data_IF_125532535124
#
_entry.id   IF_125532535124
#
_cell.length_a   1.000
_cell.length_b   1.000
_cell.length_c   1.000
_cell.angle_alpha   90.00
_cell.angle_beta   90.00
_cell.angle_gamma   90.00
#
_symmetry.space_group_name_H-M   'P 1'
#
loop_
_entity.id
_entity.type
_entity.pdbx_description
1 polymer ?
#
# COMPACT_ATOMS: atom_id res chain seq x y z
N UNK A 1 -21.66 -13.59 23.09
CA UNK A 1 -20.68 -12.47 23.08
C UNK A 1 -20.13 -12.41 21.75
N UNK A 2 -19.75 -11.39 21.40
CA UNK A 2 -18.91 -10.80 19.66
C UNK A 2 -17.77 -10.72 20.14
N UNK A 3 -16.98 -11.41 19.59
CA UNK A 3 -15.59 -11.15 19.67
C UNK A 3 -14.98 -10.13 18.61
N UNK A 4 -13.76 -9.25 19.57
CA UNK A 4 -13.37 -8.20 18.99
C UNK A 4 -12.74 -8.26 18.02
N UNK A 5 -12.17 -9.35 17.43
CA UNK A 5 -12.00 -9.44 15.91
C UNK A 5 -12.66 -10.19 15.15
N UNK A 6 -14.23 -10.09 14.86
CA UNK A 6 -15.19 -10.47 14.01
C UNK A 6 -15.32 -9.24 13.25
N UNK A 7 -14.83 -9.75 12.02
CA UNK A 7 -15.12 -8.74 10.73
C UNK A 7 -16.16 -8.13 10.52
N UNK A 8 -16.85 -8.97 10.55
CA UNK A 8 -18.42 -8.27 10.58
C UNK A 8 -18.71 -7.00 11.57
N UNK A 9 -18.26 -7.80 12.82
CA UNK A 9 -18.82 -6.20 13.88
C UNK A 9 -17.37 -5.09 13.44
N UNK A 10 -16.59 -5.39 13.60
CA UNK A 10 -15.26 -4.18 12.68
C UNK A 10 -15.76 -3.79 11.73
N UNK A 11 -16.79 -4.09 11.05
CA UNK A 11 -17.03 -3.76 9.64
C UNK A 11 -18.30 -2.31 10.02
N UNK A 12 -18.78 -2.70 10.49
CA UNK A 12 -20.13 -2.23 11.17
C UNK A 12 -19.53 -0.72 12.24
N UNK A 13 -18.63 -1.43 12.84
CA UNK A 13 -18.10 -0.50 13.79
C UNK A 13 -17.25 0.83 12.79
N UNK A 14 -16.71 0.48 11.43
CA UNK A 14 -16.09 1.37 10.66
C UNK A 14 -17.19 2.19 9.70
N UNK A 15 -18.19 1.22 9.64
CA UNK A 15 -19.60 2.32 9.14
C UNK A 15 -20.17 3.09 10.12
N UNK A 16 -20.25 2.96 11.79
CA UNK A 16 -20.60 3.87 12.60
C UNK A 16 -19.66 5.04 12.53
N UNK A 17 -18.35 4.82 12.43
CA UNK A 17 -17.22 6.10 12.35
C UNK A 17 -17.37 6.89 11.02
N UNK A 18 -17.92 6.47 9.88
CA UNK A 18 -17.40 7.04 8.78
C UNK A 18 -18.44 8.04 8.75
N UNK A 19 -19.91 7.03 9.09
CA UNK A 19 -20.71 8.21 9.12
C UNK A 19 -21.12 9.27 10.09
N UNK A 20 -20.41 9.07 11.02
CA UNK A 20 -19.55 10.08 11.98
C UNK A 20 -19.28 11.06 11.27
N UNK A 21 -18.03 10.35 10.53
CA UNK A 21 -17.09 11.44 9.94
C UNK A 21 -17.93 12.67 8.45
N UNK A 22 -19.04 12.05 8.07
CA UNK A 22 -20.08 12.61 6.85
C UNK A 22 -21.69 12.78 7.60
N UNK A 23 -21.84 13.28 8.96
CA UNK A 23 -23.00 13.77 9.37
C UNK A 23 -23.17 15.16 9.16
N UNK A 24 -24.41 15.88 8.38
CA UNK A 24 -24.76 16.69 8.12
C UNK A 24 -24.65 17.80 9.44
N UNK A 25 -24.41 17.41 10.86
CA UNK A 25 -24.24 18.43 11.79
C UNK A 25 -22.75 19.12 11.59
N UNK A 26 -22.83 20.60 11.54
CA UNK A 26 -21.81 21.34 11.67
C UNK A 26 -20.38 20.78 12.69
N UNK A 27 -19.76 20.19 12.04
CA UNK A 27 -18.33 19.63 12.40
C UNK A 27 -17.49 19.91 11.50
N UNK A 28 -15.95 20.10 12.06
CA UNK A 28 -14.69 21.27 11.75
C UNK A 28 -14.29 20.20 11.13
N UNK A 29 -13.65 20.28 9.82
CA UNK A 29 -12.95 19.30 9.07
C UNK A 29 -11.40 18.38 9.77
N UNK A 30 -11.07 18.61 11.16
CA UNK A 30 -10.45 18.16 12.26
C UNK A 30 -11.00 17.11 12.74
N UNK A 31 -12.62 17.17 13.00
CA UNK A 31 -13.05 16.31 13.61
C UNK A 31 -13.78 15.18 12.55
N UNK A 32 -14.13 15.51 11.45
CA UNK A 32 -14.30 14.57 10.70
C UNK A 32 -13.25 13.66 9.90
N UNK A 33 -11.89 14.38 9.77
CA UNK A 33 -11.04 13.48 9.53
C UNK A 33 -10.36 12.67 10.60
N UNK A 34 -10.67 13.03 11.94
CA UNK A 34 -10.36 11.85 13.09
C UNK A 34 -11.58 11.02 13.04
N UNK A 35 -13.16 11.04 13.04
CA UNK A 35 -13.41 9.80 12.94
C UNK A 35 -13.45 9.07 11.39
N UNK A 36 -13.11 9.48 10.50
CA UNK A 36 -12.73 8.82 9.01
C UNK A 36 -11.14 7.99 9.82
N UNK A 37 -10.47 8.39 10.13
CA UNK A 37 -9.08 8.09 10.50
C UNK A 37 -9.22 6.49 11.15
N UNK A 38 -10.07 7.34 12.28
CA UNK A 38 -10.30 5.69 13.12
C UNK A 38 -11.20 4.69 12.46
N UNK A 39 -12.53 5.23 11.35
CA UNK A 39 -12.85 4.71 10.46
C UNK A 39 -11.83 3.04 9.82
N UNK A 40 -10.79 4.00 9.58
CA UNK A 40 -9.95 3.53 8.36
C UNK A 40 -9.04 2.45 9.13
N UNK A 41 -8.87 2.56 10.12
CA UNK A 41 -8.40 1.83 10.81
C UNK A 41 -8.99 -0.01 11.31
N UNK A 42 -10.28 0.85 11.52
CA UNK A 42 -11.29 -0.95 11.85
C UNK A 42 -11.66 -0.88 10.39
N UNK A 43 -11.93 -0.38 9.48
CA UNK A 43 -12.15 -1.05 7.98
C UNK A 43 -10.90 -1.70 7.71
N UNK A 44 -9.40 -1.61 7.79
CA UNK A 44 -8.82 -2.71 7.77
C UNK A 44 -8.24 -3.70 8.82
N UNK A 45 -8.75 -3.68 9.70
CA UNK A 45 -8.95 -4.70 10.72
C UNK A 45 -9.74 -5.78 10.08
N UNK A 46 -11.14 -5.30 9.73
CA UNK A 46 -11.87 -6.24 8.98
C UNK A 46 -11.74 -6.53 7.55
N UNK A 47 -11.20 -5.95 6.83
CA UNK A 47 -10.70 -6.86 5.55
C UNK A 47 -9.57 -7.93 6.20
N UNK A 48 -8.50 -7.84 6.90
CA UNK A 48 -7.28 -8.54 7.30
C UNK A 48 -8.46 -9.81 8.28
N UNK A 49 -9.22 -9.60 9.02
CA UNK A 49 -9.80 -10.60 9.74
C UNK A 49 -10.59 -11.28 8.78
N UNK A 50 -11.10 -10.76 7.79
CA UNK A 50 -12.22 -11.75 7.23
C UNK A 50 -11.83 -12.41 6.31
N UNK A 51 -10.08 -12.29 5.90
CA UNK A 51 -9.42 -13.55 5.76
C UNK A 51 -8.67 -14.12 6.73
N UNK A 52 -8.25 -13.72 7.82
CA UNK A 52 -7.99 -14.39 8.96
C UNK A 52 -7.45 -13.62 10.14
N UNK A 53 -8.83 -13.40 11.16
CA UNK A 53 -8.89 -13.19 12.50
C UNK A 53 -6.93 -12.98 12.84
N UNK A 54 -6.30 -14.32 12.73
CA UNK A 54 -4.41 -14.31 13.10
C UNK A 54 -4.05 -13.04 12.53
N UNK A 55 -4.52 -12.33 11.74
CA UNK A 55 -3.65 -11.38 10.72
C UNK A 55 -3.78 -10.18 11.31
N UNK A 56 -4.76 -10.09 12.28
CA UNK A 56 -4.80 -8.59 13.60
C UNK A 56 -4.47 -8.97 14.76
N UNK A 57 -4.40 -10.30 15.26
CA UNK A 57 -3.85 -10.84 16.52
C UNK A 57 -2.49 -10.08 16.74
N UNK A 58 -2.21 -9.50 17.71
CA UNK A 58 -0.44 -9.34 18.36
C UNK A 58 0.04 -10.44 19.37
N UNK A 59 0.94 -10.74 18.63
CA UNK A 59 1.57 -12.00 18.86
C UNK A 59 2.55 -12.03 20.48
N UNK A 60 2.33 -12.68 21.56
CA UNK A 60 3.25 -12.59 22.49
C UNK A 60 3.54 -13.91 23.14
N UNK A 61 4.57 -13.89 23.85
CA UNK A 61 5.82 -15.11 24.68
C UNK A 61 4.18 -15.87 24.23
N UNK A 62 3.35 -16.24 25.51
CA UNK A 62 2.93 -17.23 25.53
C UNK A 62 1.27 -17.42 24.44
N UNK A 63 1.58 -16.81 23.21
CA UNK A 63 0.67 -17.19 22.28
C UNK A 63 -0.60 -16.89 22.59
N UNK A 64 -1.25 -16.42 23.50
CA UNK A 64 -2.50 -15.44 23.56
C UNK A 64 -3.78 -15.22 22.60
N UNK A 65 -3.62 -14.35 22.06
CA UNK A 65 -3.95 -13.63 20.64
C UNK A 65 -4.14 -14.36 19.62
N UNK A 66 -3.16 -15.08 19.48
CA UNK A 66 -2.82 -16.11 18.42
C UNK A 66 -3.84 -17.65 18.47
N UNK A 67 -3.65 -17.66 19.38
CA UNK A 67 -4.53 -19.38 19.92
C UNK A 67 -5.88 -19.15 20.38
N UNK A 68 -6.31 -17.85 20.95
CA UNK A 68 -7.80 -17.18 20.78
C UNK A 68 -8.41 -16.91 19.63
N UNK A 69 -7.33 -16.33 18.44
CA UNK A 69 -8.08 -16.02 17.01
C UNK A 69 -8.07 -17.42 16.36
N UNK A 70 -7.26 -18.58 16.55
CA UNK A 70 -7.17 -19.58 16.24
C UNK A 70 -8.26 -20.25 16.53
N UNK A 71 -9.00 -19.75 17.64
CA UNK A 71 -10.62 -21.11 18.22
C UNK A 71 -9.63 -21.69 18.96
N UNK A 72 -8.35 -21.87 19.97
CA UNK A 72 -7.89 -22.74 20.34
C UNK A 72 -8.01 -22.89 21.92
N UNK A 73 -8.13 -21.37 22.61
CA UNK A 73 -8.29 -21.16 23.68
C UNK A 73 -9.51 -20.17 24.16
N UNK A 74 -10.39 -20.17 24.89
CA UNK A 74 -11.03 -19.67 25.09
C UNK A 74 -10.95 -18.48 25.79
N UNK A 75 -11.10 -17.20 25.29
CA UNK A 75 -10.07 -15.72 25.58
C UNK A 75 -11.34 -15.16 27.25
N UNK A 76 -10.44 -15.49 27.97
CA UNK A 76 -10.92 -14.33 29.22
C UNK A 76 -9.79 -13.17 28.62
N UNK A 77 -8.72 -13.63 28.65
CA UNK A 77 -7.93 -12.17 27.92
C UNK A 77 -8.21 -11.31 27.31
N UNK A 78 -8.72 -10.13 26.80
CA UNK A 78 -8.63 -8.91 26.13
C UNK A 78 -7.35 -8.83 24.95
N UNK A 79 -8.64 -9.91 23.89
CA UNK A 79 -7.65 -9.64 22.83
C UNK A 79 -7.14 -8.42 22.31
N UNK A 80 -5.48 -8.41 21.58
CA UNK A 80 -5.15 -7.46 21.38
C UNK A 80 -4.89 -7.58 19.89
N UNK A 81 -5.46 -6.80 19.10
CA UNK A 81 -5.20 -6.42 18.17
C UNK A 81 -3.34 -5.83 17.78
N UNK A 82 -2.84 -6.17 16.47
CA UNK A 82 -1.65 -5.26 16.74
C UNK A 82 -2.30 -3.53 16.18
N UNK A 83 -1.26 -2.71 16.46
CA UNK A 83 -1.09 -1.11 16.19
C UNK A 83 -0.99 -1.47 14.79
N UNK A 84 -1.72 -0.29 14.19
CA UNK A 84 -2.00 0.63 12.95
C UNK A 84 -1.05 0.54 11.75
N UNK A 85 0.39 0.67 12.58
CA UNK A 85 1.46 0.71 11.65
C UNK A 85 1.68 -0.46 10.57
N UNK A 86 1.77 -1.87 11.70
CA UNK A 86 1.69 -3.12 11.43
C UNK A 86 0.33 -3.67 10.52
N UNK A 87 -0.44 -3.03 10.97
CA UNK A 87 -1.73 -3.33 10.48
C UNK A 87 -2.02 -2.59 8.78
N UNK A 88 -1.41 -1.56 8.35
CA UNK A 88 -0.83 -1.04 7.34
C UNK A 88 0.23 -1.93 5.88
N UNK A 89 1.34 -1.92 7.06
CA UNK A 89 1.89 -2.70 6.23
C UNK A 89 1.61 -4.07 5.75
N UNK A 90 0.43 -4.85 6.87
CA UNK A 90 -0.05 -5.80 6.09
C UNK A 90 -1.23 -5.78 5.12
N UNK A 91 -1.60 -4.70 5.34
CA UNK A 91 -2.47 -5.06 4.18
C UNK A 91 -2.21 -4.05 2.55
N UNK A 92 -1.04 -3.46 2.69
CA UNK A 92 -0.22 -3.22 1.51
C UNK A 92 0.18 -4.27 0.52
N UNK A 93 0.70 -5.25 1.29
CA UNK A 93 0.80 -6.72 1.07
C UNK A 93 -0.50 -7.31 0.42
N UNK A 94 -1.34 -7.49 1.29
CA UNK A 94 -2.71 -8.31 1.02
C UNK A 94 -3.41 -7.79 0.07
N UNK A 95 -4.02 -6.40 -0.16
CA UNK A 95 -4.88 -5.89 -0.81
C UNK A 95 -4.12 -4.48 -1.95
N UNK A 96 -3.24 -5.01 -2.76
CA UNK A 96 -3.33 -3.97 -3.76
C UNK A 96 -3.68 -3.49 -4.71
N UNK A 97 -4.10 -2.38 -5.10
CA UNK A 97 -2.50 -0.92 -4.65
C UNK A 97 -2.72 0.04 -3.68
N UNK A 98 -3.03 -0.95 -1.93
CA UNK A 98 -3.34 0.00 -0.75
C UNK A 98 -2.21 0.73 -0.37
N UNK A 99 -1.72 1.55 -0.60
CA UNK A 99 -0.58 2.63 0.00
C UNK A 99 -0.55 2.51 1.44
N UNK A 100 0.62 1.73 1.97
CA UNK A 100 0.62 1.95 3.75
C UNK A 100 1.29 3.23 3.81
N UNK A 101 1.97 4.06 3.04
CA UNK A 101 2.63 5.60 3.10
C UNK A 101 1.46 6.54 3.42
N UNK A 102 0.09 6.45 2.46
CA UNK A 102 -0.96 7.27 2.46
C UNK A 102 -1.38 7.07 3.86
N UNK A 103 -2.12 5.78 4.10
CA UNK A 103 -2.70 5.35 5.19
C UNK A 103 -1.83 5.31 6.53
N UNK A 104 -0.61 5.67 6.90
CA UNK A 104 0.37 5.91 7.75
C UNK A 104 0.63 7.40 8.05
N UNK A 105 0.32 8.08 6.79
CA UNK A 105 -0.07 9.66 6.74
C UNK A 105 -1.26 10.19 7.44
N UNK A 106 -2.10 9.13 7.19
CA UNK A 106 -3.35 10.01 7.98
C UNK A 106 -3.54 9.48 9.30
N UNK A 107 -2.93 8.24 9.78
CA UNK A 107 -2.89 8.02 11.05
C UNK A 107 -2.14 8.67 11.77
N UNK A 108 -0.29 8.98 11.14
CA UNK A 108 0.24 10.44 11.61
C UNK A 108 -0.26 11.59 12.01
N UNK A 109 -1.21 11.47 11.09
CA UNK A 109 -1.63 13.14 11.61
C UNK A 109 -2.81 13.06 12.83
N UNK A 110 -3.64 11.78 12.58
CA UNK A 110 -4.22 11.63 13.95
C UNK A 110 -3.53 11.50 15.63
N UNK A 111 -2.20 11.27 15.08
CA UNK A 111 -1.73 10.66 16.44
C UNK A 111 -0.99 12.23 16.63
N UNK A 112 -0.49 12.48 16.02
CA UNK A 112 0.08 14.23 16.02
C UNK A 112 -1.39 14.96 16.60
N UNK A 113 -2.45 14.89 16.13
CA UNK A 113 -3.36 15.82 16.69
C UNK A 113 -3.91 15.31 18.23
N UNK A 114 -4.11 14.15 18.43
CA UNK A 114 -4.25 13.44 19.81
C UNK A 114 -3.22 14.26 20.87
N UNK A 115 -2.13 13.39 20.28
CA UNK A 115 -1.18 13.31 21.40
C UNK A 115 0.14 14.81 21.57
N UNK A 116 0.49 15.63 20.03
CA UNK A 116 1.28 16.48 19.52
C UNK A 116 0.77 17.59 19.97
N UNK A 117 1.69 18.62 19.40
CA UNK A 117 1.50 20.12 20.13
C UNK A 117 0.34 20.58 18.85
N UNK A 118 -0.25 19.62 18.09
CA UNK A 118 -0.58 20.09 17.08
C UNK A 118 -2.50 20.79 17.23
N UNK A 119 -2.42 22.15 16.34
CA UNK A 119 -3.89 22.46 17.00
C UNK A 119 -4.43 22.04 15.92
N UNK A 120 -4.14 21.23 14.51
CA UNK A 120 -5.41 21.25 13.37
C UNK A 120 -4.48 19.48 13.22
N UNK A 121 -5.98 18.80 12.29
CA UNK A 121 -5.46 17.60 12.25
C UNK A 121 -4.73 16.97 11.05
N UNK A 122 -4.58 18.03 10.15
CA UNK A 122 -4.03 17.79 9.02
C UNK A 122 -3.49 19.18 8.16
N UNK A 123 -2.07 19.24 7.91
CA UNK A 123 -1.90 20.46 7.31
C UNK A 123 -2.44 20.88 5.90
N UNK A 124 -3.25 20.08 5.04
CA UNK A 124 -3.62 20.07 3.87
C UNK A 124 -4.82 19.79 3.97
N UNK A 125 -5.82 21.13 3.11
CA UNK A 125 -7.30 21.82 3.12
C UNK A 125 -8.05 19.70 3.08
N UNK A 126 -9.38 19.79 3.48
CA UNK A 126 -10.17 18.63 2.83
C UNK A 126 -10.60 18.72 1.89
N UNK A 127 -10.27 19.26 1.06
CA UNK A 127 -10.55 18.97 -0.79
C UNK A 127 -9.70 18.39 -1.09
N UNK A 128 -8.36 18.07 -0.55
CA UNK A 128 -6.90 16.95 -0.65
C UNK A 128 -7.06 16.32 -0.38
N UNK A 129 -7.54 15.81 0.99
CA UNK A 129 -7.21 14.88 2.24
C UNK A 129 -8.63 13.87 2.12
N UNK A 130 -9.55 14.14 1.33
CA UNK A 130 -10.68 13.22 1.34
C UNK A 130 -10.52 11.89 0.13
N UNK A 131 -10.09 12.97 -1.61
CA UNK A 131 -9.76 11.83 -2.38
C UNK A 131 -8.59 11.08 -1.75
N UNK A 132 -7.73 11.15 -0.76
CA UNK A 132 -6.65 10.57 -0.15
C UNK A 132 -7.24 9.28 0.38
N UNK A 133 -7.89 9.95 1.19
CA UNK A 133 -8.58 8.64 2.46
C UNK A 133 -9.17 7.67 2.03
N UNK A 134 -10.31 8.29 0.79
CA UNK A 134 -11.21 7.46 -0.34
C UNK A 134 -10.83 6.41 -1.16
N UNK A 135 -9.62 6.94 -1.62
CA UNK A 135 -8.80 6.07 -2.34
C UNK A 135 -8.11 4.79 -1.78
N UNK A 136 -8.02 4.51 -0.56
CA UNK A 136 -7.34 3.78 0.49
C UNK A 136 -8.57 3.38 0.75
N UNK A 137 -9.83 3.91 1.30
CA UNK A 137 -11.01 3.01 1.83
C UNK A 137 -11.59 2.34 1.24
N UNK A 138 -11.91 2.88 -0.27
CA UNK A 138 -12.60 1.66 -1.26
C UNK A 138 -11.60 0.26 -1.80
N UNK A 139 -10.35 0.62 -1.46
CA UNK A 139 -9.76 -1.17 -1.30
C UNK A 139 -10.13 -1.90 -0.81
N UNK A 140 -10.18 -1.19 0.79
CA UNK A 140 -10.85 -2.23 1.55
C UNK A 140 -11.73 -2.80 1.76
N UNK A 141 -12.70 -1.54 1.31
CA UNK A 141 -14.24 -1.91 1.03
C UNK A 141 -14.27 -2.93 0.15
N UNK A 142 -13.82 -3.01 -1.44
CA UNK A 142 -13.71 -4.15 -2.10
C UNK A 142 -12.89 -5.24 -1.08
N UNK A 143 -12.00 -5.56 -0.49
CA UNK A 143 -11.41 -6.62 0.01
C UNK A 143 -12.00 -7.02 0.68
N UNK A 144 -13.64 -6.65 1.48
CA UNK A 144 -14.60 -7.11 2.36
C UNK A 144 -15.63 -7.73 1.29
N UNK A 145 -15.92 -7.95 0.09
CA UNK A 145 -16.73 -7.93 -1.08
C UNK A 145 -18.16 -6.85 -1.04
N UNK A 146 -17.67 -5.93 -0.64
CA UNK A 146 -18.75 -4.57 -0.32
C UNK A 146 -18.65 -3.41 -1.18
N UNK A 147 -19.68 -2.54 -1.37
CA UNK A 147 -19.59 -1.95 -2.24
C UNK A 147 -19.62 -0.36 -1.17
N UNK A 148 -19.77 1.06 -1.82
CA UNK A 148 -19.88 2.34 -1.40
C UNK A 148 -21.22 2.14 -0.62
N UNK A 149 -22.15 1.99 -1.54
CA UNK A 149 -23.19 1.95 -1.26
C UNK A 149 -23.68 1.32 0.34
N UNK A 150 -22.83 0.08 0.46
CA UNK A 150 -23.14 -0.83 1.70
C UNK A 150 -22.14 0.01 2.52
N UNK A 151 -21.33 0.80 2.43
CA UNK A 151 -20.72 1.50 3.74
C UNK A 151 -21.03 2.85 3.83
N UNK A 152 -21.18 3.46 3.41
CA UNK A 152 -21.91 5.54 3.81
C UNK A 152 -23.86 5.79 3.45
N UNK A 153 -24.26 4.59 2.78
CA UNK A 153 -25.55 4.54 2.64
C UNK A 153 -25.55 5.00 1.25
N UNK A 154 -26.51 5.05 0.33
CA UNK A 154 -27.21 5.33 -1.18
C UNK A 154 -27.26 7.12 -1.49
N UNK A 155 -27.27 7.59 0.07
CA UNK A 155 -27.76 9.30 -0.34
C UNK A 155 -26.13 10.17 -0.64
N UNK A 156 -25.24 8.92 -0.16
CA UNK A 156 -24.01 10.04 0.09
C UNK A 156 -22.66 9.05 -0.70
N UNK A 157 -23.16 8.23 -1.84
CA UNK A 157 -22.44 7.07 -2.75
C UNK A 157 -21.56 8.63 -3.47
N UNK A 158 -22.74 9.32 -4.14
CA UNK A 158 -22.16 10.01 -5.18
C UNK A 158 -21.07 11.18 -4.79
N UNK A 159 -21.09 11.34 -3.32
CA UNK A 159 -19.90 12.50 -2.99
C UNK A 159 -18.49 11.49 -2.57
N UNK A 160 -18.57 10.36 -2.59
CA UNK A 160 -17.51 9.45 -2.68
C UNK A 160 -17.10 9.56 -3.45
N UNK A 161 -17.96 9.30 -4.59
CA UNK A 161 -17.24 9.16 -6.56
C UNK A 161 -16.74 10.20 -6.57
N UNK A 162 -17.27 11.75 -6.49
CA UNK A 162 -16.78 12.70 -6.51
C UNK A 162 -15.42 12.76 -5.97
N UNK A 163 -15.10 12.58 -4.70
CA UNK A 163 -13.68 12.49 -4.17
C UNK A 163 -12.73 11.40 -4.64
N UNK A 164 -13.71 9.77 -5.56
CA UNK A 164 -12.74 9.25 -6.18
C UNK A 164 -11.95 9.48 -7.47
N UNK A 165 -12.92 10.39 -8.05
CA UNK A 165 -12.82 10.88 -9.57
C UNK A 165 -11.81 12.03 -9.46
N UNK A 166 -11.76 12.89 -8.43
CA UNK A 166 -10.40 13.55 -7.70
C UNK A 166 -9.28 13.04 -7.51
N UNK A 167 -9.25 12.19 -6.83
CA UNK A 167 -8.21 11.06 -6.66
C UNK A 167 -7.69 11.11 -7.92
N UNK A 168 -8.22 9.77 -8.83
CA UNK A 168 -7.82 9.64 -9.93
C UNK A 168 -7.49 10.74 -11.32
N UNK A 169 -7.69 11.85 -10.78
CA UNK A 169 -7.47 13.15 -11.68
C UNK A 169 -5.99 13.90 -11.31
N UNK A 170 -5.86 13.79 -9.56
CA UNK A 170 -4.56 14.33 -8.82
C UNK A 170 -3.30 13.14 -9.06
N UNK A 171 -4.31 12.04 -9.49
CA UNK A 171 -2.77 11.16 -9.84
C UNK A 171 -1.88 11.21 -11.19
N UNK A 172 -3.32 11.48 -12.39
CA UNK A 172 -2.88 11.24 -13.92
C UNK A 172 -2.29 12.94 -13.70
N UNK A 173 -2.56 13.78 -13.40
CA UNK A 173 -1.97 15.23 -13.38
C UNK A 173 -0.19 15.36 -12.73
N UNK A 174 0.06 14.49 -11.74
CA UNK A 174 0.70 14.40 -10.72
C UNK A 174 1.77 13.61 -12.03
N UNK A 175 1.67 12.26 -12.58
CA UNK A 175 2.26 11.36 -13.25
C UNK A 175 2.69 12.47 -14.56
N UNK A 176 1.89 13.08 -14.97
CA UNK A 176 2.23 14.08 -15.86
C UNK A 176 2.93 15.16 -15.76
N UNK A 177 3.19 15.64 -14.25
CA UNK A 177 3.57 16.97 -13.87
C UNK A 177 5.44 15.88 -13.51
N UNK A 178 5.40 15.01 -13.33
CA UNK A 178 6.40 14.41 -13.47
C UNK A 178 7.31 13.81 -14.52
N UNK A 179 6.65 13.47 -15.36
CA UNK A 179 7.35 12.95 -16.60
C UNK A 179 7.59 14.47 -17.51
N UNK A 180 6.99 15.41 -17.38
CA UNK A 180 7.47 16.85 -17.93
C UNK A 180 8.36 17.29 -17.34
N UNK A 181 8.80 17.15 -16.20
CA UNK A 181 9.82 17.67 -14.74
C UNK A 181 11.21 16.80 -15.45
N UNK A 182 10.69 15.25 -15.71
CA UNK A 182 12.06 14.91 -15.97
C UNK A 182 12.54 15.04 -17.97
N UNK A 183 11.44 15.46 -18.59
CA UNK A 183 12.40 15.45 -20.38
C UNK A 183 12.61 16.87 -20.05
N UNK A 184 12.18 18.26 -19.34
CA UNK A 184 12.79 19.25 -18.97
C UNK A 184 14.43 19.55 -18.54
N UNK A 185 14.45 18.26 -17.53
CA UNK A 185 15.69 18.10 -17.08
C UNK A 185 16.67 17.60 -18.08
N UNK A 186 16.26 16.41 -18.51
CA UNK A 186 16.94 15.92 -19.84
C UNK A 186 17.25 16.69 -20.97
N UNK A 187 16.43 17.94 -21.14
CA UNK A 187 16.71 19.06 -22.25
C UNK A 187 17.75 20.31 -21.86
N UNK A 188 17.53 20.44 -20.57
CA UNK A 188 18.66 21.46 -19.52
C UNK A 188 19.84 20.68 -19.83
N UNK A 189 20.44 19.35 -19.31
CA UNK A 189 21.87 18.40 -19.70
C UNK A 189 21.99 18.56 -20.48
N UNK A 190 20.94 18.23 -22.03
CA UNK A 190 21.71 17.86 -23.13
C UNK A 190 22.19 19.45 -23.92
N UNK A 191 21.73 20.45 -23.55
CA UNK A 191 22.11 21.43 -23.78
C UNK A 191 23.17 22.36 -22.86
N UNK A 192 23.65 22.11 -21.84
CA UNK A 192 24.55 22.41 -20.79
C UNK A 192 23.71 23.94 -20.39
N UNK A 193 22.84 23.63 -19.95
CA UNK A 193 22.51 25.34 -19.37
C UNK A 193 21.71 25.07 -17.78
N UNK A 194 22.13 23.40 -17.07
CA UNK A 194 22.00 23.21 -15.85
C UNK A 194 22.64 24.09 -15.19
N UNK A 195 22.19 24.94 -14.10
CA UNK A 195 22.97 25.34 -12.95
C UNK A 195 23.85 24.09 -12.06
N UNK A 196 24.98 24.58 -11.67
CA UNK A 196 25.86 23.44 -10.59
C UNK A 196 25.36 22.96 -9.54
N UNK A 197 24.03 23.05 -9.17
CA UNK A 197 23.61 22.42 -7.84
C UNK A 197 22.66 21.31 -8.58
N UNK A 198 21.53 22.23 -9.56
CA UNK A 198 20.66 21.20 -10.72
C UNK A 198 21.75 19.94 -11.21
N UNK A 199 22.71 20.46 -11.58
CA UNK A 199 23.68 19.20 -12.08
C UNK A 199 24.33 18.21 -11.41
N UNK A 200 24.58 18.93 -9.86
CA UNK A 200 25.34 17.79 -8.74
C UNK A 200 23.49 16.91 -8.35
N UNK A 201 22.41 17.20 -8.05
CA UNK A 201 21.06 16.80 -7.82
C UNK A 201 21.23 15.70 -8.89
N UNK A 202 21.04 16.07 -10.47
CA UNK A 202 20.84 15.20 -11.06
C UNK A 202 21.94 13.97 -11.65
N UNK A 203 22.91 14.01 -10.95
CA UNK A 203 24.59 13.01 -10.85
C UNK A 203 24.06 12.38 -9.96
N UNK A 204 23.40 12.25 -8.90
CA UNK A 204 23.25 11.96 -7.80
C UNK A 204 22.43 10.42 -7.92
N UNK A 205 22.94 9.51 -7.28
CA UNK A 205 22.23 8.34 -7.52
C UNK A 205 20.73 8.09 -6.50
N UNK A 206 21.17 8.88 -6.11
CA UNK A 206 19.65 9.48 -4.69
C UNK A 206 18.46 8.76 -5.74
N UNK A 207 17.99 7.97 -4.88
CA UNK A 207 16.40 8.01 -6.06
C UNK A 207 16.68 6.94 -6.46
N UNK A 208 17.96 6.57 -7.68
CA UNK A 208 17.44 5.58 -8.49
C UNK A 208 17.04 4.06 -8.26
N UNK A 209 17.28 3.61 -7.08
CA UNK A 209 17.01 2.60 -6.10
C UNK A 209 16.05 2.84 -5.39
N UNK A 210 15.06 1.74 -4.96
CA UNK A 210 13.96 1.94 -3.32
C UNK A 210 15.09 0.72 -2.44
N UNK A 211 15.72 -0.10 -3.06
CA UNK A 211 16.60 -1.40 -2.89
C UNK A 211 15.81 -2.41 -2.78
N UNK A 212 14.46 -2.78 -3.02
CA UNK A 212 13.71 -3.85 -3.07
C UNK A 212 13.91 -4.55 -3.64
N UNK A 213 13.50 -6.23 -3.37
CA UNK A 213 13.84 -7.77 -3.39
C UNK A 213 13.92 -8.07 -4.74
N UNK A 214 13.17 -7.89 -5.31
CA UNK A 214 13.24 -7.78 -7.38
C UNK A 214 13.46 -6.86 -8.27
N UNK A 215 14.16 -7.28 -9.22
CA UNK A 215 13.88 -5.96 -9.97
C UNK A 215 13.89 -6.43 -11.56
N UNK A 216 13.62 -5.32 -12.24
CA UNK A 216 13.83 -5.74 -13.87
C UNK A 216 13.92 -4.54 -14.37
N UNK A 217 13.96 -4.39 -15.84
CA UNK A 217 14.32 -3.65 -17.18
C UNK A 217 12.76 -3.00 -17.85
N UNK A 218 12.48 -1.66 -17.79
CA UNK A 218 11.70 -1.38 -18.40
C UNK A 218 11.65 0.07 -19.00
N UNK A 219 11.00 0.08 -19.99
CA UNK A 219 10.85 1.74 -21.14
C UNK A 219 10.69 2.34 -20.11
N UNK A 220 11.34 3.56 -19.94
CA UNK A 220 10.80 4.83 -19.44
C UNK A 220 10.15 5.70 -20.41
N UNK A 221 8.85 5.97 -19.67
CA UNK A 221 7.52 6.46 -20.24
C UNK A 221 8.07 8.30 -20.85
N UNK A 222 8.97 8.73 -20.25
CA UNK A 222 9.74 10.09 -20.26
C UNK A 222 10.54 10.30 -21.31
N UNK A 223 11.68 9.50 -21.61
CA UNK A 223 12.62 9.64 -22.79
C UNK A 223 12.82 8.38 -23.25
N UNK A 224 11.85 7.26 -23.37
CA UNK A 224 12.07 5.85 -23.97
C UNK A 224 13.66 5.16 -23.89
N UNK A 225 14.31 5.71 -22.85
CA UNK A 225 15.29 4.83 -22.49
C UNK A 225 15.21 3.96 -21.63
N UNK A 226 16.22 2.97 -21.20
CA UNK A 226 15.89 1.84 -19.86
C UNK A 226 15.70 2.48 -18.67
N UNK A 227 15.04 2.29 -17.87
CA UNK A 227 15.18 2.55 -16.42
C UNK A 227 14.97 1.15 -15.26
N UNK A 228 14.66 0.84 -14.57
CA UNK A 228 14.71 0.03 -13.63
C UNK A 228 13.11 -0.02 -12.92
N UNK A 229 12.27 -0.99 -12.89
CA UNK A 229 11.16 -1.16 -12.08
C UNK A 229 11.30 -2.37 -11.05
N UNK A 230 11.44 -2.25 -9.91
CA UNK A 230 11.33 -2.73 -8.58
C UNK A 230 10.07 -3.17 -7.49
N UNK A 231 10.27 -4.52 -6.97
CA UNK A 231 9.15 -5.12 -6.22
C UNK A 231 9.79 -5.53 -4.99
N UNK A 232 8.72 -5.77 -3.92
CA UNK A 232 9.06 -6.49 -2.79
C UNK A 232 7.91 -7.61 -2.86
N UNK A 233 6.73 -7.70 -3.28
CA UNK A 233 5.58 -8.77 -2.97
C UNK A 233 5.71 -9.27 -4.06
N UNK A 234 6.08 -10.94 -4.33
CA UNK A 234 5.63 -11.91 -5.33
C UNK A 234 4.20 -12.14 -5.32
N UNK A 235 3.56 -11.61 -6.56
CA UNK A 235 1.71 -12.61 -6.89
C UNK A 235 2.09 -14.03 -6.76
N UNK A 236 2.66 -14.26 -7.74
CA UNK A 236 2.77 -15.90 -8.76
C UNK A 236 3.79 -16.07 -8.49
N UNK A 237 4.29 -17.20 -8.32
CA UNK A 237 5.76 -18.65 -8.37
C UNK A 237 5.44 -19.36 -9.20
N UNK A 238 6.24 -19.53 -10.32
CA UNK A 238 6.35 -21.04 -10.96
C UNK A 238 7.28 -21.67 -11.28
N UNK A 239 7.75 -22.83 -10.76
CA UNK A 239 8.82 -23.92 -10.75
C UNK A 239 9.11 -24.04 -12.31
N UNK A 240 10.18 -23.76 -12.95
CA UNK A 240 10.45 -24.46 -14.16
C UNK A 240 10.81 -25.82 -13.77
N UNK A 241 10.25 -27.20 -14.45
CA UNK A 241 10.95 -28.35 -14.14
C UNK A 241 11.53 -28.73 -15.45
N UNK A 242 13.14 -28.86 -15.33
CA UNK A 242 13.59 -29.53 -16.31
C UNK A 242 13.24 -30.16 -17.50
N UNK A 243 12.81 -29.75 -18.48
CA UNK A 243 12.79 -30.41 -19.80
C UNK A 243 13.87 -31.59 -20.58
N UNK A 244 13.32 -32.27 -20.31
CA UNK A 244 14.49 -34.02 -20.22
C UNK A 244 15.34 -34.24 -19.09
N UNK A 245 15.49 -35.67 -18.68
CA UNK A 245 16.31 -35.97 -17.25
C UNK A 245 17.86 -35.69 -17.71
N UNK A 246 18.66 -35.73 -16.60
CA UNK A 246 19.93 -35.54 -16.20
C UNK A 246 20.76 -34.21 -16.01
N UNK A 247 20.31 -32.96 -15.89
CA UNK A 247 20.65 -32.51 -14.89
C UNK A 247 20.19 -32.35 -13.37
N UNK A 248 20.79 -32.58 -12.63
CA UNK A 248 20.44 -32.27 -10.81
C UNK A 248 20.61 -30.70 -10.41
N UNK A 249 19.65 -30.40 -9.59
CA UNK A 249 19.63 -29.37 -8.93
C UNK A 249 20.20 -27.78 -9.50
N UNK A 250 19.45 -27.54 -10.50
CA UNK A 250 19.05 -26.13 -10.79
C UNK A 250 17.72 -26.08 -11.10
N UNK A 251 17.23 -25.81 -9.84
CA UNK A 251 15.35 -25.58 -10.24
C UNK A 251 15.73 -23.56 -10.20
N UNK A 252 14.81 -23.13 -11.16
CA UNK A 252 14.58 -22.02 -11.58
C UNK A 252 13.38 -22.01 -11.31
N UNK A 253 13.27 -20.23 -10.52
CA UNK A 253 11.59 -20.16 -10.64
C UNK A 253 11.31 -19.03 -10.74
N UNK A 254 10.39 -18.68 -11.64
CA UNK A 254 9.63 -17.43 -12.03
C UNK A 254 8.93 -16.77 -11.20
N UNK A 255 9.42 -15.95 -11.14
CA UNK A 255 8.53 -15.17 -9.86
C UNK A 255 7.53 -14.03 -10.77
N UNK A 256 6.37 -13.66 -10.61
CA UNK A 256 5.46 -12.58 -11.10
C UNK A 256 5.38 -11.65 -9.85
N UNK A 257 5.99 -10.18 -10.11
CA UNK A 257 6.18 -9.64 -8.48
C UNK A 257 5.73 -8.34 -8.85
N UNK A 258 4.72 -7.47 -8.01
CA UNK A 258 4.09 -6.40 -8.28
C UNK A 258 5.48 -4.93 -8.38
N UNK A 259 4.90 -4.01 -9.23
CA UNK A 259 5.42 -2.95 -9.13
C UNK A 259 5.30 -1.99 -8.05
N UNK A 260 6.61 -1.59 -7.30
CA UNK A 260 6.09 -0.56 -6.11
C UNK A 260 7.14 0.86 -6.45
N UNK A 261 8.28 0.34 -7.30
CA UNK A 261 8.90 1.58 -7.80
C UNK A 261 9.51 1.58 -9.35
N UNK A 262 9.61 2.38 -10.14
CA UNK A 262 10.42 2.60 -11.00
C UNK A 262 11.19 3.96 -11.36
N UNK A 263 12.56 3.81 -11.49
CA UNK A 263 13.58 4.76 -11.73
C UNK A 263 13.93 4.79 -13.21
N UNK A 264 14.52 5.77 -13.47
CA UNK A 264 15.09 6.05 -14.94
C UNK A 264 16.71 6.95 -14.79
N UNK A 265 17.84 6.54 -15.12
CA UNK A 265 18.76 6.64 -14.65
C UNK A 265 19.25 7.50 -15.96
N UNK A 266 18.87 7.65 -17.05
CA UNK A 266 18.76 8.89 -17.90
C UNK A 266 18.23 10.57 -17.82
N UNK A 267 17.02 10.23 -17.13
CA UNK A 267 15.95 11.50 -17.36
C UNK A 267 15.76 11.23 -15.77
N UNK A 268 16.28 10.85 -14.91
CA UNK A 268 15.89 11.21 -13.42
C UNK A 268 14.24 11.05 -13.37
N UNK A 269 13.22 10.12 -14.33
CA UNK A 269 12.32 10.38 -13.58
C UNK A 269 12.04 9.39 -12.08
N UNK A 270 11.89 9.29 -11.25
CA UNK A 270 10.85 8.00 -10.40
C UNK A 270 9.41 8.29 -9.91
N UNK A 271 8.79 6.79 -10.33
CA UNK A 271 7.57 6.98 -9.70
C UNK A 271 6.95 5.96 -8.43
N UNK A 272 7.22 6.16 -7.75
CA UNK A 272 7.21 5.88 -6.06
C UNK A 272 5.73 5.28 -5.89
N UNK A 273 5.12 4.30 -5.97
CA UNK A 273 3.71 3.77 -5.79
C UNK A 273 3.37 2.97 -7.06
N UNK A 274 2.60 2.18 -7.10
CA UNK A 274 2.12 1.15 -8.06
C UNK A 274 0.92 2.27 -8.36
N UNK A 275 0.27 2.93 -7.93
CA UNK A 275 -0.77 3.59 -8.97
C UNK A 275 -0.28 4.85 -9.99
N UNK A 276 0.76 5.43 -9.64
CA UNK A 276 1.92 5.93 -10.05
C UNK A 276 2.17 4.99 -11.29
N UNK A 277 3.00 4.10 -11.09
CA UNK A 277 3.17 3.04 -12.04
C UNK A 277 2.63 2.82 -13.11
N UNK A 278 1.22 2.52 -13.03
CA UNK A 278 0.48 1.92 -13.68
C UNK A 278 -0.45 3.25 -14.49
N UNK A 279 -0.22 4.26 -14.01
CA UNK A 279 -0.81 5.66 -14.59
C UNK A 279 -0.16 6.26 -15.82
N UNK A 280 1.51 5.94 -15.62
CA UNK A 280 2.13 6.05 -16.37
C UNK A 280 2.39 5.00 -17.56
N UNK A 281 1.64 3.93 -17.27
CA UNK A 281 1.65 2.96 -18.47
C UNK A 281 2.72 2.07 -18.66
N UNK A 282 3.57 1.91 -17.55
CA UNK A 282 3.85 0.61 -17.05
C UNK A 282 3.32 -0.46 -16.16
N UNK A 283 3.72 -1.55 -16.38
CA UNK A 283 3.30 -2.71 -15.77
C UNK A 283 3.22 -2.73 -14.30
N UNK A 284 1.62 -3.17 -14.33
CA UNK A 284 1.80 -3.36 -12.62
C UNK A 284 2.55 -4.59 -11.88
N UNK A 285 2.83 -5.78 -12.98
CA UNK A 285 3.40 -6.62 -12.52
C UNK A 285 4.83 -7.31 -13.95
N UNK A 286 5.82 -7.28 -12.95
CA UNK A 286 7.27 -8.14 -13.83
C UNK A 286 7.20 -9.41 -13.41
N UNK A 287 7.80 -10.03 -14.54
CA UNK A 287 8.46 -11.46 -14.54
C UNK A 287 10.61 -11.11 -14.21
N UNK A 288 10.38 -11.66 -13.10
CA UNK A 288 11.78 -11.86 -12.67
C UNK A 288 12.07 -13.79 -12.57
N UNK A 289 13.75 -14.14 -12.82
CA UNK A 289 14.04 -15.69 -12.66
C UNK A 289 14.89 -15.71 -11.39
N UNK A 290 14.62 -16.28 -10.34
CA UNK A 290 15.78 -16.70 -9.18
C UNK A 290 16.15 -17.87 -9.24
N UNK A 291 17.25 -18.40 -8.51
CA UNK A 291 17.59 -19.94 -8.51
C UNK A 291 16.45 -20.12 -7.52
N UNK A 292 16.59 -21.42 -7.66
CA UNK A 292 15.61 -22.26 -6.38
C UNK A 292 16.52 -22.84 -5.22
N UNK A 293 16.64 -21.68 -4.14
CA UNK A 293 17.53 -22.24 -2.68
C UNK A 293 16.88 -22.83 -2.12
N UNK A 294 15.53 -23.56 -2.57
CA UNK A 294 15.64 -24.64 -1.52
C UNK A 294 15.85 -25.63 -0.87
N UNK A 295 16.70 -25.73 0.09
CA UNK A 295 17.07 -27.08 0.85
C UNK A 295 16.50 -27.80 1.04
N UNK A 296 16.34 -29.22 0.18
CA UNK A 296 15.33 -29.71 0.34
C UNK A 296 16.22 -31.13 1.84
N UNK A 297 16.51 -30.33 2.60
CA UNK A 297 17.08 -30.94 3.62
C UNK A 297 17.42 -32.32 4.05
N UNK A 298 17.95 -33.10 4.22
CA UNK A 298 18.19 -34.65 4.46
C UNK A 298 18.66 -34.36 6.18
N UNK A 299 17.73 -34.60 6.62
CA UNK A 299 17.48 -34.21 8.32
C UNK A 299 16.24 -34.96 8.62
N UNK A 300 16.15 -36.04 8.13
CA UNK A 300 15.88 -37.18 9.40
C UNK A 300 17.11 -37.24 10.48
N UNK A 301 15.81 -36.48 11.44
CA UNK A 301 17.35 -36.62 12.90
C UNK A 301 16.25 -36.21 14.22
N UNK A 302 15.56 -37.52 14.30
CA UNK A 302 14.90 -37.78 15.38
C UNK A 302 15.93 -38.47 16.04
N UNK A 303 15.77 -37.80 17.20
CA UNK A 303 16.29 -38.60 18.43
C UNK A 303 16.24 -37.65 19.91
#
# INVERSE_FOLDING_TARGET
MIASYDHHALWMKARLFINHAMDDEPRSFDEQALWASLSLELLAKAALSKRSPLLIATPSEDGDNLLTAAGLIEGDAQFKSIPAHTLYSRCSKAFKPFSEKEAKAITGARNNYLHGASARFSPIPAEAWWPKFWAQALILINALDRTIDDFVGFERESVVESHLDKNRKNVADRVEMLINHAQQRLAMKKSGRMTEATAREFSSPAYLTASLSYNETETCPACGAIGTIEGDDVENSEIRSPDSGYDEYEGLVNLEVFSDYFSCPTCRLVLNGTMYITQAGLPETFLTVVEDTRDWGDEYGND
#
